data_IF_445982099727
#
_entry.id   IF_445982099727
#
_cell.length_a   1.000
_cell.length_b   1.000
_cell.length_c   1.000
_cell.angle_alpha   90.00
_cell.angle_beta   90.00
_cell.angle_gamma   90.00
#
_symmetry.space_group_name_H-M   'P 1'
#
loop_
_entity.id
_entity.type
_entity.pdbx_description
1 polymer ?
#
# COMPACT_ATOMS: atom_id res chain seq x y z
N UNK A 1 -24.36 13.81 -20.63
CA UNK A 1 -23.10 14.29 -20.98
C UNK A 1 -22.44 14.97 -19.35
N UNK A 2 -22.76 15.05 -18.17
CA UNK A 2 -22.41 15.10 -17.12
C UNK A 2 -21.48 14.28 -16.66
N UNK A 3 -22.00 13.13 -16.51
CA UNK A 3 -21.75 11.91 -15.61
C UNK A 3 -20.40 11.31 -16.69
N UNK A 4 -20.10 11.87 -17.94
CA UNK A 4 -18.88 11.24 -18.36
C UNK A 4 -17.34 12.07 -18.06
N UNK A 5 -17.88 13.48 -17.74
CA UNK A 5 -17.22 14.52 -17.46
C UNK A 5 -16.79 14.25 -15.66
N UNK A 6 -17.45 13.80 -15.06
CA UNK A 6 -16.77 13.64 -13.10
C UNK A 6 -16.00 12.08 -13.17
N UNK A 7 -16.37 11.12 -14.25
CA UNK A 7 -15.52 9.62 -14.34
C UNK A 7 -14.31 10.34 -14.80
N UNK A 8 -14.29 11.38 -15.87
CA UNK A 8 -12.76 11.81 -16.46
C UNK A 8 -11.62 12.48 -15.34
N UNK A 9 -12.94 13.51 -14.71
CA UNK A 9 -11.97 14.14 -13.27
C UNK A 9 -11.16 13.19 -12.59
N UNK A 10 -11.80 12.08 -11.72
CA UNK A 10 -11.59 11.22 -11.27
C UNK A 10 -11.05 10.45 -11.54
N UNK A 11 -10.30 10.04 -12.71
CA UNK A 11 -9.01 9.42 -13.61
C UNK A 11 -7.63 10.26 -13.60
N UNK A 12 -7.92 11.88 -13.79
CA UNK A 12 -7.02 12.65 -13.98
C UNK A 12 -6.45 12.38 -12.41
N UNK A 13 -7.46 12.60 -11.25
CA UNK A 13 -6.55 12.65 -10.15
C UNK A 13 -6.32 11.68 -9.42
N UNK A 14 -6.47 10.32 -9.98
CA UNK A 14 -5.77 9.26 -9.58
C UNK A 14 -4.39 9.11 -10.36
N UNK A 15 -4.57 9.66 -11.99
CA UNK A 15 -3.01 9.37 -12.01
C UNK A 15 -2.57 10.63 -11.79
N UNK A 16 -2.78 11.36 -11.24
CA UNK A 16 -1.64 12.62 -10.55
C UNK A 16 -1.38 12.35 -9.05
N UNK A 17 -1.72 11.44 -8.73
CA UNK A 17 -1.23 10.79 -7.09
C UNK A 17 -0.49 9.87 -7.78
N UNK A 18 -0.72 9.09 -9.13
CA UNK A 18 0.54 8.05 -9.87
C UNK A 18 1.95 8.66 -9.44
N UNK A 19 1.78 9.88 -10.67
CA UNK A 19 3.27 10.74 -10.80
C UNK A 19 3.99 11.22 -9.47
N UNK A 20 3.11 11.65 -8.61
CA UNK A 20 3.94 12.15 -7.20
C UNK A 20 3.97 11.09 -5.95
N UNK A 21 4.16 9.88 -6.07
CA UNK A 21 4.47 8.25 -5.70
C UNK A 21 6.06 8.37 -6.34
N UNK A 22 6.58 8.65 -7.30
CA UNK A 22 8.00 8.78 -8.05
C UNK A 22 9.09 9.20 -7.56
N UNK A 23 8.73 10.76 -6.61
CA UNK A 23 9.62 11.29 -6.05
C UNK A 23 9.88 10.95 -4.55
N UNK A 24 10.64 10.15 -3.85
CA UNK A 24 10.13 10.10 -2.63
C UNK A 24 10.31 11.18 -1.35
N UNK A 25 10.07 11.07 -0.41
CA UNK A 25 9.12 11.73 1.19
C UNK A 25 8.20 12.61 0.65
N UNK A 26 6.97 12.45 0.00
CA UNK A 26 5.94 13.33 0.42
C UNK A 26 4.85 13.00 1.62
N UNK A 27 4.81 13.98 2.61
CA UNK A 27 4.07 13.66 3.82
C UNK A 27 2.72 13.86 3.44
N UNK A 28 1.55 13.11 4.37
CA UNK A 28 0.51 13.12 4.64
C UNK A 28 -0.57 14.49 4.61
N UNK A 29 0.41 15.39 4.42
CA UNK A 29 -0.29 16.65 3.94
C UNK A 29 -0.44 16.93 2.83
N UNK A 30 0.52 16.54 2.15
CA UNK A 30 0.60 17.03 0.55
C UNK A 30 0.05 16.41 -0.39
N UNK A 31 -0.68 15.07 0.10
CA UNK A 31 -1.48 14.33 -0.42
C UNK A 31 -3.07 14.80 -0.23
N UNK A 32 -3.46 15.40 0.82
CA UNK A 32 -4.33 15.76 1.03
C UNK A 32 -4.49 17.00 0.86
N UNK A 33 -3.77 18.04 1.08
CA UNK A 33 -4.26 19.50 0.04
C UNK A 33 -3.74 19.54 -1.83
N UNK A 34 -3.11 18.39 -2.15
CA UNK A 34 -3.49 18.10 -3.68
C UNK A 34 -4.57 17.88 -4.28
N UNK A 35 -5.45 16.31 -3.43
CA UNK A 35 -7.15 16.70 -3.28
C UNK A 35 -7.86 17.52 -3.21
N UNK A 36 -7.80 18.53 -2.51
CA UNK A 36 -8.41 19.59 -2.17
C UNK A 36 -8.50 20.61 -3.14
N UNK A 37 -6.91 20.76 -3.52
CA UNK A 37 -7.14 21.58 -4.64
C UNK A 37 -7.62 21.51 -5.89
N UNK A 38 -7.65 20.18 -5.76
CA UNK A 38 -8.38 19.74 -7.71
C UNK A 38 -10.19 19.80 -7.33
N UNK A 39 -10.27 19.59 -6.64
CA UNK A 39 -12.17 19.69 -6.53
C UNK A 39 -12.53 21.15 -6.28
N UNK A 40 -11.71 22.21 -6.10
CA UNK A 40 -11.75 23.57 -5.21
C UNK A 40 -11.93 23.85 -6.94
N UNK A 41 -10.76 23.64 -7.59
CA UNK A 41 -11.45 23.88 -8.89
C UNK A 41 -12.49 23.78 -9.96
N UNK A 42 -13.02 22.43 -9.92
CA UNK A 42 -14.51 22.31 -10.03
C UNK A 42 -15.65 22.53 -9.62
N UNK A 43 -15.89 23.40 -8.30
CA UNK A 43 -16.59 24.04 -7.89
C UNK A 43 -16.72 25.19 -8.23
N UNK A 44 -16.07 25.97 -8.55
CA UNK A 44 -15.54 26.97 -9.45
C UNK A 44 -16.22 27.90 -10.60
N UNK A 45 -16.33 26.71 -11.66
CA UNK A 45 -16.63 27.31 -13.08
C UNK A 45 -18.04 27.13 -13.43
N UNK A 46 -19.08 26.31 -11.96
CA UNK A 46 -20.30 26.85 -11.86
C UNK A 46 -21.19 28.12 -11.49
N UNK A 47 -20.51 29.07 -11.12
CA UNK A 47 -21.10 30.42 -10.03
C UNK A 47 -20.61 31.51 -10.88
N UNK A 48 -21.11 31.39 -12.11
CA UNK A 48 -21.03 33.22 -12.79
C UNK A 48 -22.18 34.07 -11.96
N UNK A 49 -21.22 34.31 -11.20
CA UNK A 49 -22.24 36.00 -9.88
C UNK A 49 -23.02 37.22 -11.17
N UNK A 50 -24.34 36.90 -11.22
CA UNK A 50 -24.60 37.99 -11.69
C UNK A 50 -24.84 38.92 -10.65
N UNK A 51 -24.38 40.35 -10.09
CA UNK A 51 -24.17 41.07 -9.62
C UNK A 51 -26.11 42.17 -9.82
N UNK A 52 -26.74 42.36 -9.08
CA UNK A 52 -27.69 43.26 -9.58
C UNK A 52 -27.89 44.22 -8.49
N UNK A 53 -27.43 45.25 -8.54
CA UNK A 53 -28.01 46.68 -7.78
C UNK A 53 -29.31 46.57 -7.30
N UNK A 54 -29.29 46.68 -6.12
CA UNK A 54 -30.73 47.33 -5.47
C UNK A 54 -30.61 48.13 -4.29
N UNK A 55 -30.80 49.06 -3.91
CA UNK A 55 -31.05 49.94 -2.68
C UNK A 55 -31.38 49.78 -1.76
N UNK A 56 -31.29 50.00 0.20
CA UNK A 56 -31.51 49.99 0.90
C UNK A 56 -33.16 49.95 1.42
N UNK A 57 -33.93 49.33 2.00
CA UNK A 57 -34.91 49.53 2.83
C UNK A 57 -34.87 49.06 4.02
N UNK A 58 -34.54 49.74 5.76
CA UNK A 58 -34.55 49.32 6.63
C UNK A 58 -36.14 48.81 7.58
N UNK A 59 -36.02 48.09 8.17
CA UNK A 59 -37.27 47.02 8.72
C UNK A 59 -36.74 46.99 10.42
N UNK A 60 -37.20 47.89 10.87
CA UNK A 60 -36.96 47.25 13.19
C UNK A 60 -36.75 45.75 13.03
N UNK A 61 -36.35 45.95 14.28
CA UNK A 61 -35.41 43.86 14.48
C UNK A 61 -36.44 42.93 14.55
N UNK A 62 -36.76 42.37 12.92
CA UNK A 62 -36.86 41.17 13.14
C UNK A 62 -35.78 39.97 13.98
N UNK A 63 -36.26 39.12 14.70
CA UNK A 63 -35.51 38.22 15.33
C UNK A 63 -34.76 37.58 13.88
N UNK A 64 -33.34 37.29 13.86
CA UNK A 64 -32.75 37.09 12.79
C UNK A 64 -33.11 35.47 12.67
N UNK A 65 -33.32 34.98 11.53
CA UNK A 65 -33.28 33.76 10.93
C UNK A 65 -32.75 32.93 12.17
N UNK A 66 -31.71 32.81 12.50
CA UNK A 66 -30.72 32.08 13.42
C UNK A 66 -31.32 32.10 14.84
N UNK A 67 -31.84 33.29 15.47
CA UNK A 67 -32.54 32.70 16.38
C UNK A 67 -33.67 32.24 16.12
N UNK A 68 -34.55 31.84 15.54
CA UNK A 68 -35.55 31.28 15.42
C UNK A 68 -35.09 29.52 15.18
N UNK A 69 -34.30 29.49 14.51
CA UNK A 69 -33.82 28.62 14.43
C UNK A 69 -33.22 27.43 15.14
N UNK A 70 -32.26 28.19 16.05
CA UNK A 70 -31.45 28.10 17.53
C UNK A 70 -32.22 27.43 18.26
N UNK A 71 -33.56 27.99 18.55
CA UNK A 71 -35.08 27.57 19.09
C UNK A 71 -35.36 26.48 18.89
N UNK A 72 -35.14 26.01 17.36
CA UNK A 72 -36.05 25.10 16.92
C UNK A 72 -35.38 23.67 17.01
N UNK A 73 -34.00 23.99 16.72
CA UNK A 73 -32.77 22.61 16.80
C UNK A 73 -32.26 22.45 18.34
N UNK A 74 -32.89 23.12 19.56
CA UNK A 74 -32.03 23.37 21.05
C UNK A 74 -32.32 21.90 21.57
N UNK A 75 -33.14 21.25 20.96
CA UNK A 75 -33.75 19.11 21.79
C UNK A 75 -33.03 18.36 20.34
N UNK A 76 -32.45 18.85 19.02
CA UNK A 76 -31.59 18.19 17.74
C UNK A 76 -30.77 16.97 18.49
N UNK A 77 -30.19 16.36 18.09
CA UNK A 77 -29.13 15.13 17.92
C UNK A 77 -29.21 14.63 16.49
N UNK A 78 -27.62 14.76 15.62
CA UNK A 78 -27.10 14.38 14.97
C UNK A 78 -26.25 13.43 15.64
N UNK A 79 -26.58 11.45 15.46
CA UNK A 79 -25.86 10.65 16.09
C UNK A 79 -25.07 9.63 14.68
N UNK A 80 -23.89 10.08 15.09
CA UNK A 80 -23.04 9.11 14.05
C UNK A 80 -22.45 8.01 14.92
N UNK A 81 -22.55 6.97 13.77
CA UNK A 81 -22.20 5.75 14.44
C UNK A 81 -21.13 4.57 13.53
N UNK A 82 -20.58 3.82 14.75
CA UNK A 82 -19.23 3.48 14.06
C UNK A 82 -19.15 1.92 14.88
N UNK A 83 -19.48 1.05 14.55
CA UNK A 83 -19.98 -0.11 15.45
C UNK A 83 -20.82 0.16 16.61
N UNK A 84 -20.25 -0.29 17.94
CA UNK A 84 -20.78 0.40 19.23
C UNK A 84 -20.33 1.38 19.45
N UNK A 85 -19.73 1.75 19.30
CA UNK A 85 -19.28 3.28 19.27
C UNK A 85 -20.60 4.63 18.65
N UNK A 86 -20.54 5.67 19.78
CA UNK A 86 -21.43 6.45 18.64
C UNK A 86 -20.72 7.72 19.33
N UNK A 87 -21.00 9.10 18.27
CA UNK A 87 -20.56 10.52 18.73
C UNK A 87 -21.76 11.22 18.42
N UNK A 88 -22.30 12.13 19.27
CA UNK A 88 -23.39 12.76 19.48
C UNK A 88 -23.35 14.16 19.09
N UNK A 89 -24.13 15.07 18.44
CA UNK A 89 -23.48 16.41 18.35
C UNK A 89 -25.22 16.72 18.42
N UNK A 90 -24.89 17.72 19.76
CA UNK A 90 -26.03 18.25 20.09
C UNK A 90 -26.51 19.62 19.49
N UNK A 91 -27.59 19.95 19.73
CA UNK A 91 -28.17 21.49 19.25
C UNK A 91 -27.71 22.52 19.43
N UNK A 92 -27.12 22.47 20.83
CA UNK A 92 -26.39 23.28 21.63
C UNK A 92 -24.91 24.05 20.65
N UNK A 93 -24.05 22.87 20.82
CA UNK A 93 -23.13 23.08 19.63
C UNK A 93 -23.66 23.19 18.08
N UNK A 94 -24.59 22.97 17.39
CA UNK A 94 -25.08 23.10 16.34
C UNK A 94 -25.30 24.65 16.32
N UNK A 95 -26.14 24.77 17.48
CA UNK A 95 -26.87 26.58 17.82
C UNK A 95 -25.88 27.47 17.35
N UNK A 96 -24.16 26.96 17.77
CA UNK A 96 -22.78 27.94 18.04
C UNK A 96 -22.59 28.04 16.49
N UNK A 97 -22.72 27.25 15.09
CA UNK A 97 -22.32 27.03 13.74
C UNK A 97 -23.33 27.84 12.66
N UNK A 98 -24.66 28.20 13.56
CA UNK A 98 -25.70 29.10 12.24
C UNK A 98 -25.24 30.46 11.90
N UNK A 99 -25.66 30.90 10.97
CA UNK A 99 -25.40 31.90 10.38
C UNK A 99 -26.46 32.58 9.53
N UNK A 100 -26.63 33.83 9.82
CA UNK A 100 -27.49 34.56 8.91
C UNK A 100 -27.00 35.13 7.81
N UNK A 101 -27.59 34.90 6.50
CA UNK A 101 -27.16 35.38 5.15
C UNK A 101 -28.28 36.46 4.86
N UNK A 102 -27.61 37.49 3.98
CA UNK A 102 -28.16 38.42 3.44
C UNK A 102 -29.37 38.54 3.21
N UNK A 103 -30.22 37.77 2.69
CA UNK A 103 -31.53 37.77 2.18
C UNK A 103 -32.47 37.26 3.39
N UNK A 104 -32.03 36.92 4.07
CA UNK A 104 -32.56 36.61 5.97
C UNK A 104 -32.61 34.89 5.79
N UNK A 105 -32.16 34.24 5.15
CA UNK A 105 -32.45 32.57 5.60
C UNK A 105 -31.22 32.08 6.13
N UNK A 106 -30.78 31.23 6.60
CA UNK A 106 -29.89 30.71 7.82
C UNK A 106 -28.97 29.67 7.07
N UNK A 107 -27.67 29.65 6.94
CA UNK A 107 -26.98 28.64 6.55
C UNK A 107 -26.12 27.85 8.00
N UNK A 108 -25.20 27.20 7.24
CA UNK A 108 -24.14 26.71 8.45
C UNK A 108 -22.91 27.32 8.11
N UNK A 109 -22.41 27.50 9.06
CA UNK A 109 -20.52 27.99 9.21
C UNK A 109 -19.73 26.59 8.43
N UNK A 110 -19.44 26.31 7.74
CA UNK A 110 -18.62 25.37 7.12
C UNK A 110 -17.02 25.16 7.93
N UNK A 111 -16.65 25.81 8.54
CA UNK A 111 -15.27 25.95 9.35
C UNK A 111 -15.59 24.74 10.58
N UNK A 112 -16.26 25.25 11.53
CA UNK A 112 -16.75 24.05 12.64
C UNK A 112 -17.70 22.39 12.20
N UNK A 113 -18.04 23.01 10.84
CA UNK A 113 -18.53 21.60 10.27
C UNK A 113 -17.63 20.41 9.81
N UNK A 114 -16.38 21.15 9.18
CA UNK A 114 -15.63 20.61 8.68
C UNK A 114 -14.29 20.02 9.56
N UNK A 115 -14.17 21.05 11.15
CA UNK A 115 -13.47 20.46 12.22
C UNK A 115 -14.04 19.30 12.62
N UNK A 116 -15.08 19.31 12.85
CA UNK A 116 -16.16 18.39 13.46
C UNK A 116 -16.02 17.02 12.96
N UNK A 117 -16.12 16.97 11.48
CA UNK A 117 -15.85 15.93 10.37
C UNK A 117 -14.14 15.03 10.31
N UNK A 118 -13.70 16.54 10.44
CA UNK A 118 -12.16 16.45 10.65
C UNK A 118 -11.42 15.32 12.17
N UNK A 119 -12.06 15.73 13.01
CA UNK A 119 -12.34 14.81 14.56
C UNK A 119 -12.69 13.51 14.24
N UNK A 120 -13.81 13.36 13.95
CA UNK A 120 -14.55 11.89 13.35
C UNK A 120 -13.59 11.00 12.64
N UNK A 121 -13.01 11.44 11.30
CA UNK A 121 -12.12 11.19 10.81
C UNK A 121 -10.89 10.41 11.25
N UNK A 122 -10.15 11.16 12.25
CA UNK A 122 -8.70 11.23 13.09
C UNK A 122 -9.33 10.10 13.79
N UNK A 123 -10.55 9.85 14.46
CA UNK A 123 -10.84 8.72 15.37
C UNK A 123 -10.91 7.67 14.87
N UNK A 124 -11.57 7.33 13.44
CA UNK A 124 -12.27 6.73 12.97
C UNK A 124 -11.64 5.87 11.89
N UNK A 125 -10.81 6.18 11.06
CA UNK A 125 -10.12 6.44 9.74
C UNK A 125 -8.85 4.63 10.23
N UNK A 126 -8.97 4.07 9.41
CA UNK A 126 -8.47 2.57 9.85
C UNK A 126 -6.96 2.44 8.54
N UNK A 127 -7.32 3.61 7.63
CA UNK A 127 -6.83 3.11 6.04
C UNK A 127 -5.17 3.55 6.31
N UNK A 128 -4.04 3.18 6.19
CA UNK A 128 -3.27 3.13 6.31
C UNK A 128 -2.50 2.78 7.39
N UNK A 129 -3.50 2.42 8.46
CA UNK A 129 -2.22 2.41 9.64
C UNK A 129 -1.64 0.75 10.10
N UNK A 130 -0.85 1.12 10.71
CA UNK A 130 -0.22 -0.50 11.04
C UNK A 130 -1.21 -1.08 12.25
N UNK A 131 -1.12 -2.81 11.70
CA UNK A 131 -2.10 -3.40 12.70
C UNK A 131 -1.18 -4.24 12.92
N UNK A 132 -1.36 -4.41 14.66
CA UNK A 132 -1.11 -5.89 15.44
C UNK A 132 -1.62 -7.17 15.10
N UNK A 133 -1.05 -8.03 14.12
CA UNK A 133 -1.64 -8.91 13.85
C UNK A 133 -1.07 -10.90 14.15
N UNK A 134 -2.05 -11.60 14.60
CA UNK A 134 -1.53 -12.96 15.08
C UNK A 134 -1.65 -13.96 13.82
N UNK A 135 -0.56 -14.44 13.74
CA UNK A 135 -0.44 -15.41 12.52
C UNK A 135 -0.87 -16.66 13.09
N UNK A 136 -0.66 -17.61 11.69
CA UNK A 136 -1.67 -19.15 11.64
C UNK A 136 -0.59 -19.76 12.49
N UNK A 137 1.02 -19.40 12.85
CA UNK A 137 1.53 -20.03 13.76
C UNK A 137 1.45 -19.04 15.24
N UNK A 138 0.68 -18.62 15.25
CA UNK A 138 0.66 -17.20 16.34
C UNK A 138 1.50 -16.59 17.13
N UNK A 139 2.64 -16.24 16.19
CA UNK A 139 3.55 -14.97 16.23
C UNK A 139 2.38 -13.68 15.99
N UNK A 140 3.15 -12.96 17.22
CA UNK A 140 2.55 -11.32 16.61
C UNK A 140 3.61 -10.46 16.17
N UNK A 141 2.76 -10.34 14.81
CA UNK A 141 3.64 -8.74 13.82
C UNK A 141 3.14 -7.87 13.57
N UNK A 142 3.74 -7.15 13.13
CA UNK A 142 3.11 -5.83 12.87
C UNK A 142 3.00 -5.40 11.49
N UNK A 143 2.19 -5.59 10.95
CA UNK A 143 1.73 -5.92 8.81
C UNK A 143 1.22 -4.23 9.07
N UNK A 144 1.98 -3.27 8.32
CA UNK A 144 1.54 -1.71 7.84
C UNK A 144 1.51 -1.51 6.69
N UNK A 145 1.26 -0.67 6.13
CA UNK A 145 0.63 -0.36 4.87
C UNK A 145 -0.44 -0.60 4.19
N UNK A 146 -0.99 -1.18 2.71
CA UNK A 146 -2.22 -1.53 2.35
C UNK A 146 -3.07 -0.60 1.91
N UNK A 147 -4.53 -0.91 1.46
CA UNK A 147 -5.39 -0.14 1.33
C UNK A 147 -6.72 -0.23 1.91
N UNK A 148 -6.25 -1.24 2.74
CA UNK A 148 -7.41 -1.94 3.46
C UNK A 148 -7.69 -0.57 5.28
N UNK A 149 -9.25 -0.10 5.41
CA UNK A 149 -9.92 0.20 6.54
C UNK A 149 -10.50 1.08 6.05
N UNK A 150 -11.63 2.00 7.04
CA UNK A 150 -12.40 2.95 6.44
C UNK A 150 -11.44 4.45 6.23
N UNK A 151 -12.02 4.90 5.54
CA UNK A 151 -11.28 6.30 4.81
C UNK A 151 -12.54 7.34 4.54
N UNK A 152 -12.61 8.06 5.35
CA UNK A 152 -13.86 9.02 5.18
C UNK A 152 -13.38 9.80 4.12
N UNK A 153 -14.56 10.16 3.46
CA UNK A 153 -14.93 11.18 2.70
C UNK A 153 -15.62 12.35 3.24
N UNK A 154 -14.84 12.90 4.16
CA UNK A 154 -14.75 14.00 4.62
C UNK A 154 -15.72 15.12 3.91
N UNK A 155 -15.36 15.70 2.97
CA UNK A 155 -15.61 16.50 2.03
C UNK A 155 -17.56 16.03 1.83
N UNK A 156 -17.76 14.71 1.09
CA UNK A 156 -19.36 14.59 1.02
C UNK A 156 -19.90 14.12 2.37
N UNK A 157 -19.44 13.61 3.46
CA UNK A 157 -20.01 13.75 4.89
C UNK A 157 -20.08 14.91 5.55
N UNK A 158 -19.21 16.37 5.27
CA UNK A 158 -19.54 17.29 5.42
C UNK A 158 -20.48 18.28 5.17
N UNK A 159 -21.03 17.70 3.72
CA UNK A 159 -21.76 18.48 2.97
C UNK A 159 -23.57 17.28 3.87
N UNK A 160 -23.24 16.63 3.62
CA UNK A 160 -25.04 15.65 4.29
C UNK A 160 -24.89 16.28 5.85
N UNK A 161 -23.57 16.02 6.38
CA UNK A 161 -23.94 17.15 8.18
C UNK A 161 -24.55 18.26 7.93
N UNK A 162 -23.90 19.34 6.50
CA UNK A 162 -24.69 20.46 6.75
C UNK A 162 -26.22 20.60 6.59
N UNK A 163 -26.53 19.69 5.20
CA UNK A 163 -27.92 19.21 4.83
C UNK A 163 -28.58 18.97 5.81
N UNK A 164 -28.37 18.30 6.96
CA UNK A 164 -29.02 17.21 7.89
C UNK A 164 -29.18 18.73 9.02
N UNK A 165 -28.12 19.23 9.42
CA UNK A 165 -28.52 20.24 9.96
C UNK A 165 -30.00 21.28 9.64
N UNK A 166 -30.02 21.98 8.31
CA UNK A 166 -30.59 22.30 7.75
C UNK A 166 -32.24 22.07 7.67
N UNK A 167 -32.03 21.07 8.07
CA UNK A 167 -33.91 20.14 8.21
C UNK A 167 -34.22 20.63 9.46
N UNK A 168 -33.44 20.83 10.60
CA UNK A 168 -33.54 20.90 11.89
C UNK A 168 -34.07 20.08 12.77
N UNK A 169 -33.73 18.58 11.88
CA UNK A 169 -34.54 17.29 12.72
C UNK A 169 -33.58 16.68 13.04
N UNK A 170 -33.07 15.52 14.78
CA UNK A 170 -32.58 14.49 14.54
C UNK A 170 -32.13 13.96 13.92
N UNK A 171 -31.50 13.02 13.72
CA UNK A 171 -31.05 11.94 12.49
C UNK A 171 -29.54 11.08 12.82
N UNK A 172 -30.25 9.56 12.79
CA UNK A 172 -28.62 9.11 12.89
C UNK A 172 -28.27 9.08 11.46
N UNK A 173 -26.57 9.12 11.66
CA UNK A 173 -26.34 9.47 10.08
C UNK A 173 -24.99 8.29 10.19
N UNK A 174 -24.65 7.53 8.81
CA UNK A 174 -23.36 6.82 8.54
C UNK A 174 -23.20 8.25 7.61
N UNK A 175 -21.28 8.17 8.23
CA UNK A 175 -20.47 8.50 7.15
C UNK A 175 -20.43 8.14 5.67
N UNK A 176 -19.89 9.09 5.07
CA UNK A 176 -19.65 8.32 3.09
C UNK A 176 -18.18 8.27 3.47
N UNK A 177 -18.09 7.48 2.81
CA UNK A 177 -16.52 6.40 3.07
C UNK A 177 -15.57 6.33 1.54
N UNK A 178 -14.60 6.34 0.87
CA UNK A 178 -13.73 5.99 -0.18
C UNK A 178 -13.54 4.58 0.00
N UNK A 179 -13.27 4.13 1.42
CA UNK A 179 -12.99 2.82 1.55
C UNK A 179 -14.01 2.50 2.82
N UNK A 180 -13.94 0.96 3.38
CA UNK A 180 -15.11 0.85 4.92
C UNK A 180 -14.04 -0.82 4.92
N UNK A 181 -13.78 -1.12 6.24
CA UNK A 181 -13.72 -2.20 6.74
C UNK A 181 -14.86 -3.09 6.95
N UNK A 182 -14.84 -4.66 7.62
CA UNK A 182 -15.28 -5.25 7.35
C UNK A 182 -16.08 -5.36 9.14
N UNK A 183 -15.48 -4.78 9.99
CA UNK A 183 -16.13 -4.20 11.17
C UNK A 183 -15.45 -3.31 11.44
N UNK A 184 -15.65 -2.86 12.65
CA UNK A 184 -15.39 -0.90 13.24
C UNK A 184 -14.64 -1.64 14.57
N UNK A 185 -13.74 -0.80 14.73
CA UNK A 185 -12.62 -1.05 15.95
C UNK A 185 -11.49 -0.60 15.85
N UNK A 186 -10.67 -1.23 16.96
CA UNK A 186 -9.18 -1.10 16.75
C UNK A 186 -8.59 -2.28 15.76
N UNK A 187 -8.95 -2.83 15.63
CA UNK A 187 -9.32 -4.57 14.70
C UNK A 187 -10.64 -4.44 14.10
N UNK A 188 -10.26 -3.88 12.76
CA UNK A 188 -11.10 -3.83 11.64
C UNK A 188 -10.92 -4.78 10.81
N UNK A 189 -9.83 -5.41 11.04
CA UNK A 189 -10.27 -7.19 10.02
C UNK A 189 -10.78 -7.97 10.23
N UNK A 190 -11.14 -8.11 11.91
CA UNK A 190 -11.85 -9.17 11.97
C UNK A 190 -11.35 -10.36 12.29
N UNK A 191 -12.63 -11.55 11.96
CA UNK A 191 -12.01 -13.30 12.05
C UNK A 191 -12.16 -13.71 10.87
N UNK A 192 -12.64 -12.70 9.56
CA UNK A 192 -12.80 -13.70 8.48
C UNK A 192 -11.68 -12.38 7.47
N UNK A 193 -10.85 -13.50 7.06
CA UNK A 193 -9.72 -12.59 6.17
C UNK A 193 -8.95 -13.68 5.03
N UNK A 194 -8.39 -13.66 4.09
CA UNK A 194 -7.38 -14.45 3.50
C UNK A 194 -5.97 -13.85 4.36
N UNK A 195 -5.07 -14.52 5.08
CA UNK A 195 -3.77 -14.33 5.45
C UNK A 195 -2.46 -15.35 4.87
N UNK A 196 -1.63 -14.58 4.16
CA UNK A 196 -0.74 -14.68 3.13
C UNK A 196 0.63 -14.60 3.70
N UNK A 197 1.34 -15.66 3.68
CA UNK A 197 2.41 -15.51 4.42
C UNK A 197 3.78 -15.88 3.13
N UNK A 198 4.35 -14.89 2.49
CA UNK A 198 5.12 -14.57 1.67
C UNK A 198 6.58 -15.68 1.89
N UNK A 199 6.91 -15.52 3.33
CA UNK A 199 8.31 -16.72 3.41
C UNK A 199 7.88 -17.78 3.68
N UNK A 200 6.60 -18.73 4.20
CA UNK A 200 6.12 -19.85 3.98
C UNK A 200 5.53 -20.15 2.49
N UNK A 201 5.16 -19.50 1.83
CA UNK A 201 4.59 -19.58 0.27
C UNK A 201 3.51 -19.97 0.44
N UNK A 202 2.69 -19.94 1.70
CA UNK A 202 1.36 -20.90 1.75
C UNK A 202 0.44 -19.43 2.44
N UNK A 203 -0.86 -19.72 2.18
CA UNK A 203 -2.09 -19.38 2.75
C UNK A 203 -3.04 -19.99 3.60
N UNK A 204 -4.06 -19.27 4.04
CA UNK A 204 -5.20 -19.28 4.82
C UNK A 204 -6.49 -18.72 4.39
N UNK A 205 -7.28 -19.05 4.35
CA UNK A 205 -8.90 -18.60 4.30
C UNK A 205 -9.57 -18.95 5.48
N UNK A 206 -9.42 -17.96 6.30
CA UNK A 206 -10.54 -17.75 7.43
C UNK A 206 -11.87 -17.24 7.60
N UNK A 207 -12.70 -18.01 7.96
CA UNK A 207 -13.94 -17.26 8.14
C UNK A 207 -14.78 -17.28 9.60
N UNK A 208 -15.19 -16.47 9.98
CA UNK A 208 -15.75 -16.52 11.89
C UNK A 208 -14.38 -17.36 12.80
N UNK A 209 -13.13 -17.42 12.15
CA UNK A 209 -12.37 -17.50 13.34
C UNK A 209 -11.32 -19.06 13.27
N UNK A 210 -12.08 -19.61 12.09
CA UNK A 210 -11.70 -20.73 11.58
C UNK A 210 -11.32 -21.11 10.41
N UNK A 211 -10.15 -21.96 10.08
CA UNK A 211 -9.39 -22.26 8.55
C UNK A 211 -10.53 -22.83 8.11
N UNK A 212 -11.01 -22.25 7.07
CA UNK A 212 -11.80 -23.04 5.84
C UNK A 212 -11.38 -23.58 4.97
N UNK A 213 -10.46 -23.13 4.29
CA UNK A 213 -9.55 -23.25 3.12
C UNK A 213 -7.82 -23.22 3.25
N UNK A 214 -6.72 -23.78 2.79
CA UNK A 214 -5.78 -23.58 2.89
C UNK A 214 -4.88 -24.04 1.17
N UNK A 215 -3.52 -23.06 0.87
CA UNK A 215 -2.83 -23.82 -0.20
C UNK A 215 -1.37 -23.18 0.21
N UNK A 216 -0.32 -23.71 -0.52
CA UNK A 216 0.39 -23.39 -1.23
C UNK A 216 0.29 -23.09 -2.45
N UNK A 217 1.02 -21.49 -2.86
CA UNK A 217 1.38 -20.66 -3.85
C UNK A 217 2.47 -20.58 -4.59
N UNK A 218 2.53 -19.34 -5.48
CA UNK A 218 4.06 -19.09 -5.90
C UNK A 218 4.07 -17.78 -6.09
N UNK A 219 4.44 -16.52 -4.83
CA UNK A 219 4.12 -14.88 -4.97
C UNK A 219 5.16 -14.53 -6.10
N UNK A 220 5.34 -13.25 -5.92
CA UNK A 220 6.45 -12.28 -6.82
C UNK A 220 7.63 -12.82 -7.06
N UNK A 221 8.42 -12.57 -8.13
CA UNK A 221 9.67 -13.02 -8.39
C UNK A 221 10.99 -12.24 -7.53
N UNK A 222 11.43 -12.84 -6.94
CA UNK A 222 12.27 -11.91 -5.48
C UNK A 222 13.58 -11.38 -6.57
N UNK A 223 13.84 -12.50 -7.03
CA UNK A 223 15.45 -11.78 -7.37
C UNK A 223 15.01 -11.19 -9.05
N UNK A 224 14.25 -11.19 -9.39
CA UNK A 224 13.83 -10.08 -10.24
C UNK A 224 12.66 -8.88 -10.17
N UNK A 225 12.90 -8.51 -8.92
CA UNK A 225 12.37 -7.56 -8.43
C UNK A 225 10.97 -6.90 -8.29
N UNK A 226 10.34 -8.01 -8.71
CA UNK A 226 8.67 -8.15 -8.31
C UNK A 226 7.92 -8.99 -7.67
N UNK A 227 8.34 -8.51 -6.18
CA UNK A 227 8.09 -9.23 -4.71
C UNK A 227 6.74 -8.70 -4.66
N UNK A 228 5.96 -9.51 -4.42
CA UNK A 228 4.28 -9.30 -3.63
C UNK A 228 4.53 -8.30 -2.49
N UNK A 229 3.75 -6.97 -2.55
CA UNK A 229 4.27 -6.17 -1.14
C UNK A 229 2.96 -6.70 -0.10
N UNK A 230 4.33 -6.66 1.50
CA UNK A 230 3.30 -7.00 2.43
C UNK A 230 2.15 -5.38 2.56
N UNK A 231 1.44 -5.97 3.28
CA UNK A 231 0.08 -4.23 4.07
C UNK A 231 -1.43 -5.88 3.96
N UNK A 232 -2.07 -4.80 5.13
CA UNK A 232 -3.55 -5.21 4.95
C UNK A 232 -4.15 -4.39 3.43
N UNK A 233 -4.92 -5.73 2.63
CA UNK A 233 -5.47 -5.21 1.50
C UNK A 233 -7.08 -5.24 1.40
N UNK A 234 -8.05 -4.74 0.63
CA UNK A 234 -9.60 -5.44 0.65
C UNK A 234 -9.28 -6.17 -0.66
N UNK A 235 -9.96 -7.50 -1.18
CA UNK A 235 -10.23 -7.86 -2.30
C UNK A 235 -11.21 -7.15 -2.74
N UNK A 236 -10.63 -6.64 -3.96
CA UNK A 236 -11.81 -4.92 -4.64
C UNK A 236 -12.50 -5.36 -5.75
N UNK A 237 -12.39 -6.69 -6.10
CA UNK A 237 -13.52 -7.28 -6.81
C UNK A 237 -13.59 -8.95 -6.91
N UNK A 238 -14.17 -9.60 -7.64
CA UNK A 238 -13.73 -11.30 -8.10
C UNK A 238 -14.56 -11.29 -9.69
N UNK A 239 -13.30 -12.16 -10.42
CA UNK A 239 -13.91 -12.16 -11.78
C UNK A 239 -13.76 -13.48 -12.20
N UNK A 240 -14.34 -13.81 -13.40
CA UNK A 240 -14.03 -15.25 -14.37
C UNK A 240 -13.50 -14.83 -15.39
N UNK A 241 -12.56 -16.04 -16.04
CA UNK A 241 -11.87 -15.93 -16.88
C UNK A 241 -11.42 -14.20 -17.60
N UNK A 242 -10.85 -13.97 -16.87
CA UNK A 242 -10.21 -12.79 -16.89
C UNK A 242 -8.70 -12.87 -18.04
N UNK A 243 -8.60 -11.61 -18.31
CA UNK A 243 -6.96 -11.47 -19.41
C UNK A 243 -6.32 -10.01 -18.69
N UNK A 244 -5.34 -11.31 -17.41
CA UNK A 244 -4.60 -10.21 -16.71
C UNK A 244 -3.21 -9.62 -17.80
N UNK A 245 -3.40 -8.27 -17.83
CA UNK A 245 -2.25 -7.44 -18.68
C UNK A 245 -1.30 -6.67 -18.04
N UNK A 246 -0.19 -6.69 -17.97
CA UNK A 246 0.84 -6.14 -17.37
C UNK A 246 2.17 -5.51 -18.60
N UNK A 247 3.20 -5.11 -18.05
CA UNK A 247 4.64 -4.59 -19.17
C UNK A 247 5.26 -6.26 -19.45
N UNK A 248 4.67 -6.37 -21.04
CA UNK A 248 5.49 -8.00 -21.65
C UNK A 248 4.46 -8.97 -21.28
N UNK A 249 3.74 -9.06 -20.16
CA UNK A 249 2.87 -10.27 -20.28
C UNK A 249 1.35 -9.88 -20.48
N UNK A 250 0.48 -11.10 -21.31
CA UNK A 250 -0.74 -11.50 -20.58
C UNK A 250 -1.15 -12.80 -20.58
N UNK A 251 -1.67 -13.02 -19.74
CA UNK A 251 -2.59 -14.37 -18.85
C UNK A 251 -3.74 -14.18 -19.12
N UNK A 252 -4.29 -15.30 -19.77
CA UNK A 252 -5.62 -16.05 -19.57
C UNK A 252 -5.89 -16.46 -18.15
N UNK A 253 -6.53 -16.00 -17.10
CA UNK A 253 -6.91 -16.91 -15.75
C UNK A 253 -8.53 -17.10 -15.78
N UNK A 254 -8.62 -18.25 -15.00
CA UNK A 254 -10.46 -18.71 -14.85
C UNK A 254 -10.87 -18.13 -13.73
N UNK A 255 -9.68 -17.80 -12.86
CA UNK A 255 -10.27 -17.29 -11.29
C UNK A 255 -9.95 -15.99 -10.90
N UNK A 256 -10.46 -14.55 -10.61
CA UNK A 256 -9.30 -13.48 -10.70
C UNK A 256 -9.88 -12.80 -9.29
N UNK A 257 -9.08 -12.43 -8.50
CA UNK A 257 -9.53 -12.02 -7.08
C UNK A 257 -8.06 -10.99 -7.05
N UNK A 258 -8.47 -9.57 -7.40
CA UNK A 258 -7.46 -8.58 -6.84
C UNK A 258 -7.45 -8.13 -5.99
N UNK A 259 -6.90 -7.67 -4.75
CA UNK A 259 -6.64 -7.22 -3.54
C UNK A 259 -5.25 -5.65 -3.72
N UNK A 260 -4.53 -5.86 -4.58
CA UNK A 260 -3.97 -4.59 -4.73
C UNK A 260 -3.70 -4.16 -6.09
N UNK A 261 -4.23 -3.02 -6.72
CA UNK A 261 -4.38 -2.53 -7.99
C UNK A 261 -4.44 -3.96 -9.23
N UNK A 262 -3.16 -4.18 -9.73
CA UNK A 262 -2.73 -5.15 -10.81
C UNK A 262 -2.39 -6.38 -9.76
N UNK A 263 -2.16 -6.31 -8.53
CA UNK A 263 -1.80 -7.95 -7.87
C UNK A 263 -3.08 -8.44 -7.17
N UNK A 264 -3.50 -10.06 -7.55
CA UNK A 264 -3.97 -10.61 -6.54
C UNK A 264 -4.14 -11.97 -6.80
N UNK A 265 -5.02 -12.66 -6.41
CA UNK A 265 -4.80 -14.02 -6.19
C UNK A 265 -5.73 -14.61 -7.28
N UNK A 266 -4.95 -15.57 -8.25
CA UNK A 266 -5.46 -16.78 -9.29
C UNK A 266 -4.63 -17.43 -9.70
N UNK A 267 -5.80 -18.68 -10.20
CA UNK A 267 -5.16 -19.86 -10.54
C UNK A 267 -4.02 -19.27 -11.76
N UNK A 268 -3.13 -20.70 -11.75
CA UNK A 268 -1.80 -20.37 -12.33
C UNK A 268 -1.57 -21.72 -13.07
N UNK A 269 -2.72 -22.14 -14.44
CA UNK A 269 -2.66 -23.35 -15.05
C UNK A 269 -1.45 -23.90 -15.82
N UNK A 270 -0.44 -22.82 -15.67
CA UNK A 270 1.03 -23.30 -16.58
C UNK A 270 1.98 -23.53 -15.69
N UNK A 271 1.91 -23.59 -14.39
CA UNK A 271 2.39 -24.52 -12.96
C UNK A 271 1.98 -25.60 -12.58
N UNK A 272 3.16 -26.72 -12.32
CA UNK A 272 2.81 -28.00 -11.70
C UNK A 272 2.80 -28.36 -10.08
N UNK A 273 3.68 -27.07 -9.97
CA UNK A 273 4.10 -27.13 -8.66
C UNK A 273 4.36 -26.25 -7.45
N UNK A 274 4.14 -25.61 -6.46
CA UNK A 274 3.63 -24.52 -5.29
C UNK A 274 4.70 -24.64 -4.31
N UNK A 275 4.76 -23.47 -3.55
CA UNK A 275 5.10 -23.39 -2.46
C UNK A 275 7.21 -23.28 -2.45
N UNK A 276 7.81 -23.15 -1.29
CA UNK A 276 8.63 -23.43 -1.12
C UNK A 276 9.90 -22.34 -1.71
N UNK A 277 10.97 -22.54 -2.44
CA UNK A 277 11.82 -21.25 -3.12
C UNK A 277 11.49 -21.10 -4.63
N UNK A 278 10.23 -21.32 -5.16
CA UNK A 278 10.09 -21.42 -6.42
C UNK A 278 9.82 -19.84 -6.73
N UNK A 279 9.49 -18.81 -5.53
CA UNK A 279 9.46 -17.66 -5.88
C UNK A 279 10.34 -17.02 -5.99
N UNK A 280 11.88 -17.24 -5.39
CA UNK A 280 13.19 -16.66 -5.55
C UNK A 280 13.42 -16.12 -7.25
N UNK A 281 13.36 -16.96 -7.85
CA UNK A 281 13.62 -17.25 -9.64
C UNK A 281 12.64 -17.48 -10.39
N UNK A 282 11.84 -18.48 -10.20
CA UNK A 282 10.40 -17.84 -11.15
C UNK A 282 8.58 -18.06 -10.38
N UNK A 283 8.96 -17.40 -9.82
CA UNK A 283 7.92 -16.21 -9.23
C UNK A 283 7.01 -15.40 -9.95
N UNK A 284 6.15 -15.11 -9.71
CA UNK A 284 5.14 -14.21 -10.42
C UNK A 284 5.65 -12.36 -11.16
N UNK A 285 4.56 -11.71 -11.47
CA UNK A 285 4.74 -10.03 -11.24
C UNK A 285 4.66 -9.46 -10.49
N UNK A 286 4.18 -10.40 -9.11
CA UNK A 286 3.44 -10.07 -7.86
C UNK A 286 2.27 -10.45 -7.39
N UNK A 287 1.51 -10.70 -8.41
CA UNK A 287 0.67 -11.81 -7.96
C UNK A 287 0.59 -13.57 -7.35
N UNK A 288 -0.17 -13.49 -6.20
CA UNK A 288 -0.35 -14.94 -5.72
C UNK A 288 -0.73 -16.11 -7.05
N UNK A 289 0.36 -17.28 -7.62
CA UNK A 289 -0.40 -18.22 -8.17
C UNK A 289 -0.99 -19.21 -7.15
N UNK A 290 -2.23 -20.03 -7.78
CA UNK A 290 -2.32 -21.05 -6.71
C UNK A 290 -2.57 -21.94 -7.39
N UNK A 291 -2.80 -23.26 -7.33
CA UNK A 291 -3.44 -24.44 -7.98
C UNK A 291 -4.65 -23.96 -8.20
N UNK A 292 -5.06 -24.65 -9.68
CA UNK A 292 -6.35 -24.18 -10.27
C UNK A 292 -7.88 -24.80 -9.62
N UNK A 293 -7.64 -25.92 -9.47
CA UNK A 293 -8.68 -26.09 -8.09
C UNK A 293 -8.53 -25.28 -6.79
N UNK A 294 -7.66 -24.75 -6.12
CA UNK A 294 -7.51 -24.01 -5.15
C UNK A 294 -8.02 -22.48 -5.34
N UNK A 295 -7.73 -22.35 -6.64
CA UNK A 295 -8.02 -21.00 -6.87
C UNK A 295 -9.74 -20.72 -7.51
N UNK A 296 -10.38 -22.13 -7.55
CA UNK A 296 -11.90 -22.35 -7.73
C UNK A 296 -12.52 -22.39 -6.63
N UNK A 297 -12.07 -23.06 -5.44
CA UNK A 297 -12.52 -22.98 -4.13
C UNK A 297 -12.67 -21.95 -3.41
N UNK A 298 -11.10 -21.10 -3.30
CA UNK A 298 -11.29 -19.90 -2.84
C UNK A 298 -11.89 -18.86 -3.31
N UNK A 299 -12.38 -18.57 -4.73
CA UNK A 299 -12.73 -17.86 -5.51
C UNK A 299 -14.34 -17.81 -4.99
N UNK A 300 -15.25 -19.07 -4.75
CA UNK A 300 -16.31 -19.53 -3.84
C UNK A 300 -16.48 -19.22 -2.77
N UNK A 301 -15.24 -18.91 -1.90
CA UNK A 301 -15.58 -18.87 -0.29
C UNK A 301 -15.02 -17.43 -0.25
N UNK A 302 -14.38 -16.47 -0.87
CA UNK A 302 -14.15 -15.38 -0.41
C UNK A 302 -14.87 -14.63 -0.95
N UNK A 303 -14.92 -12.95 0.00
CA UNK A 303 -15.64 -12.26 -0.64
C UNK A 303 -15.14 -10.41 -1.27
N UNK A 304 -16.05 -9.42 -1.94
CA UNK A 304 -15.16 -8.12 -2.37
C UNK A 304 -15.83 -7.28 -0.71
N UNK A 305 -14.16 -6.95 -0.39
CA UNK A 305 -14.31 -6.40 0.80
C UNK A 305 -13.75 -7.18 1.96
N UNK A 306 -13.38 -8.50 1.53
CA UNK A 306 -12.97 -9.17 2.73
C UNK A 306 -11.46 -9.30 2.53
N UNK A 307 -10.64 -8.53 4.01
CA UNK A 307 -9.45 -8.14 4.23
C UNK A 307 -8.24 -9.87 3.81
N UNK A 308 -7.34 -9.06 2.91
CA UNK A 308 -6.27 -9.43 2.64
C UNK A 308 -4.71 -9.37 3.61
N UNK A 309 -4.57 -10.26 4.05
CA UNK A 309 -3.31 -9.73 5.04
C UNK A 309 -2.25 -10.71 4.59
N UNK A 310 -1.30 -9.60 3.96
CA UNK A 310 0.09 -10.13 3.61
C UNK A 310 1.78 -9.67 4.09
N UNK A 311 1.88 -10.71 4.54
CA UNK A 311 3.23 -10.31 5.37
C UNK A 311 4.32 -11.35 5.25
N UNK A 312 5.19 -11.20 5.57
CA UNK A 312 6.59 -12.16 5.37
C UNK A 312 6.99 -12.06 4.45
N UNK A 313 7.89 -12.87 4.11
CA UNK A 313 8.85 -12.67 3.00
C UNK A 313 10.62 -11.88 3.12
N UNK A 314 10.85 -12.49 2.69
CA UNK A 314 12.69 -12.37 3.01
C UNK A 314 13.31 -11.37 2.39
N UNK A 315 15.23 -11.14 2.38
CA UNK A 315 16.02 -10.26 1.59
C UNK A 315 16.45 -11.20 0.75
N UNK A 316 17.16 -10.79 -0.29
CA UNK A 316 17.70 -11.44 -1.53
C UNK A 316 18.96 -12.54 -0.42
N UNK A 317 19.53 -11.45 0.38
CA UNK A 317 20.37 -11.95 1.62
C UNK A 317 20.11 -13.28 2.28
N UNK A 318 18.48 -12.93 3.25
CA UNK A 318 18.53 -14.63 3.50
C UNK A 318 18.16 -15.61 2.97
N UNK A 319 17.17 -15.26 1.09
CA UNK A 319 17.07 -16.09 0.33
C UNK A 319 18.58 -16.96 -0.11
N UNK A 320 19.38 -16.10 -0.51
CA UNK A 320 20.77 -17.01 -0.84
C UNK A 320 21.03 -17.36 0.83
N UNK A 321 20.96 -17.28 1.99
CA UNK A 321 21.47 -18.42 2.75
C UNK A 321 20.75 -19.59 3.31
N UNK A 322 19.79 -19.86 2.61
CA UNK A 322 18.65 -21.04 2.34
C UNK A 322 18.77 -21.76 1.17
N UNK A 323 19.17 -21.22 0.34
CA UNK A 323 19.04 -21.87 -1.36
C UNK A 323 20.57 -22.98 -1.03
N UNK A 324 19.84 -24.07 -2.08
CA UNK A 324 21.22 -25.03 -2.17
C UNK A 324 22.18 -24.90 -3.16
N UNK A 325 23.16 -25.77 -3.56
CA UNK A 325 24.60 -25.24 -4.16
C UNK A 325 23.95 -25.48 -5.79
N UNK A 326 22.65 -26.43 -5.83
CA UNK A 326 22.48 -26.36 -7.11
C UNK A 326 21.36 -24.78 -7.68
N UNK A 327 20.89 -24.42 -6.52
CA UNK A 327 19.78 -23.36 -6.52
C UNK A 327 20.97 -22.44 -7.12
N UNK A 328 21.96 -22.00 -5.81
CA UNK A 328 22.65 -20.94 -6.46
C UNK A 328 23.43 -20.94 -7.59
N UNK A 329 23.98 -21.91 -8.00
CA UNK A 329 24.63 -22.29 -9.30
C UNK A 329 23.67 -21.86 -10.56
N UNK A 330 22.11 -22.60 -10.32
CA UNK A 330 21.14 -22.05 -11.37
C UNK A 330 21.06 -20.22 -11.46
N UNK A 331 21.55 -19.58 -10.37
CA UNK A 331 20.95 -18.07 -9.66
C UNK A 331 21.58 -17.90 -10.35
N UNK A 332 23.46 -17.60 -10.22
CA UNK A 332 24.19 -17.80 -10.65
C UNK A 332 24.47 -17.47 -12.45
N UNK A 333 24.25 -18.37 -13.07
CA UNK A 333 23.37 -18.80 -14.67
C UNK A 333 22.89 -17.93 -15.04
N UNK A 334 21.36 -17.79 -14.35
CA UNK A 334 20.80 -16.59 -14.59
C UNK A 334 20.87 -14.83 -14.54
N UNK A 335 22.31 -14.95 -13.68
CA UNK A 335 22.92 -13.38 -13.35
C UNK A 335 22.29 -12.99 -12.16
N UNK A 336 21.05 -13.69 -11.26
CA UNK A 336 20.61 -12.99 -10.32
C UNK A 336 21.30 -12.83 -9.01
N UNK A 337 22.40 -13.97 -8.73
CA UNK A 337 23.23 -13.66 -7.66
C UNK A 337 24.94 -13.32 -8.32
N UNK A 338 25.84 -12.82 -7.34
CA UNK A 338 27.34 -12.91 -7.66
C UNK A 338 27.35 -14.08 -6.42
N UNK A 339 28.73 -14.55 -7.28
CA UNK A 339 29.10 -15.65 -6.44
C UNK A 339 29.89 -14.84 -5.39
N UNK A 340 29.47 -16.02 -4.23
CA UNK A 340 29.98 -14.83 -2.78
C UNK A 340 31.42 -15.29 -2.62
N UNK A 341 32.24 -14.69 -2.04
CA UNK A 341 33.40 -15.18 -1.54
C UNK A 341 33.67 -16.42 -1.30
N UNK A 342 32.55 -16.55 -0.24
CA UNK A 342 32.43 -18.25 0.42
C UNK A 342 32.01 -19.25 -0.33
N UNK A 343 31.54 -19.15 -1.36
CA UNK A 343 30.89 -19.93 -2.45
C UNK A 343 32.32 -20.28 -3.52
N UNK A 344 32.99 -19.60 -3.98
CA UNK A 344 34.27 -18.92 -4.71
C UNK A 344 35.33 -19.68 -4.13
N UNK A 345 35.69 -19.13 -2.51
CA UNK A 345 36.52 -20.39 -1.98
C UNK A 345 36.40 -21.90 -2.14
N UNK A 346 35.44 -22.46 -1.56
CA UNK A 346 34.93 -23.40 -1.96
C UNK A 346 35.49 -24.23 -3.16
N UNK A 347 35.07 -23.41 -4.27
CA UNK A 347 34.90 -23.79 -5.21
C UNK A 347 36.81 -23.82 -6.00
N UNK A 348 37.50 -23.29 -5.11
CA UNK A 348 38.93 -22.94 -5.36
C UNK A 348 39.71 -24.07 -4.27
N UNK A 349 39.34 -24.55 -3.03
CA UNK A 349 39.49 -25.34 -2.61
C UNK A 349 38.55 -26.57 -2.97
N UNK A 350 37.75 -26.93 -3.56
CA UNK A 350 37.61 -28.22 -4.58
C UNK A 350 38.44 -28.28 -5.82
N UNK A 351 39.48 -27.74 -6.13
CA UNK A 351 40.53 -27.72 -7.03
C UNK A 351 41.42 -27.77 -6.47
N UNK A 352 41.58 -27.71 -5.15
CA UNK A 352 42.83 -28.21 -4.36
C UNK A 352 43.70 -27.30 -3.54
N UNK A 353 43.29 -26.08 -3.33
CA UNK A 353 43.82 -24.89 -2.53
C UNK A 353 43.30 -25.02 -1.09
N UNK A 354 44.33 -24.66 0.02
CA UNK A 354 43.96 -25.29 1.09
C UNK A 354 43.14 -23.91 1.71
N UNK A 355 42.13 -23.60 2.72
CA UNK A 355 40.98 -22.63 3.00
C UNK A 355 41.42 -21.63 2.82
N UNK A 356 42.89 -21.02 3.29
CA UNK A 356 43.07 -20.13 3.93
C UNK A 356 43.51 -19.27 2.54
N UNK A 357 44.16 -19.93 1.40
CA UNK A 357 44.88 -19.45 0.26
C UNK A 357 43.19 -19.23 -0.87
N UNK A 358 42.83 -20.27 -0.79
CA UNK A 358 41.41 -20.32 -1.12
C UNK A 358 40.63 -18.86 -1.08
N UNK A 359 40.44 -18.56 0.47
CA UNK A 359 39.80 -17.48 1.01
C UNK A 359 40.18 -16.47 0.18
N UNK A 360 41.23 -16.48 0.42
CA UNK A 360 41.74 -15.03 0.21
C UNK A 360 41.99 -14.71 -1.18
N UNK A 361 42.49 -15.85 -2.23
CA UNK A 361 42.26 -15.45 -3.61
C UNK A 361 40.88 -15.30 -4.05
N UNK A 362 39.89 -15.57 -3.42
CA UNK A 362 38.23 -15.50 -3.56
C UNK A 362 37.95 -14.24 -2.99
N UNK A 363 38.47 -13.43 -1.97
CA UNK A 363 37.81 -12.38 -1.78
C UNK A 363 38.56 -11.38 -2.91
N UNK A 364 39.81 -11.37 -3.29
CA UNK A 364 40.88 -10.92 -4.49
C UNK A 364 40.54 -11.05 -5.73
N UNK A 365 39.97 -11.89 -5.83
CA UNK A 365 38.91 -12.03 -7.42
C UNK A 365 37.38 -11.05 -7.45
N UNK A 366 36.57 -11.46 -6.34
CA UNK A 366 35.77 -10.40 -5.88
C UNK A 366 36.05 -9.18 -5.89
N UNK A 367 37.18 -8.64 -5.43
CA UNK A 367 37.37 -7.29 -5.32
C UNK A 367 37.62 -6.85 -6.31
N UNK A 368 38.26 -7.83 -7.56
CA UNK A 368 39.00 -7.22 -8.93
C UNK A 368 37.69 -7.02 -9.59
N UNK A 369 36.74 -8.14 -9.55
CA UNK A 369 35.13 -7.77 -10.29
C UNK A 369 34.54 -6.36 -10.39
N UNK A 370 34.29 -6.29 -9.03
CA UNK A 370 33.52 -5.07 -8.37
C UNK A 370 34.38 -3.49 -8.87
N UNK A 371 35.45 -3.89 -9.14
CA UNK A 371 36.45 -2.62 -9.64
C UNK A 371 35.95 -2.57 -11.16
N UNK A 372 35.53 -1.26 -11.91
CA UNK A 372 35.53 -0.69 -13.00
C UNK A 372 37.12 -0.77 -13.86
N UNK A 373 36.87 -0.83 -15.05
CA UNK A 373 38.27 -1.01 -16.00
C UNK A 373 39.51 -0.52 -16.14
N UNK A 374 39.06 0.76 -15.50
CA UNK A 374 39.75 1.83 -14.92
C UNK A 374 40.93 1.41 -13.68
N UNK A 375 39.73 1.02 -12.62
CA UNK A 375 40.26 0.76 -11.56
C UNK A 375 41.02 -0.58 -11.44
N UNK A 376 40.65 -1.56 -12.39
CA UNK A 376 41.55 -2.49 -12.59
C UNK A 376 42.92 -2.45 -12.90
N UNK A 377 42.69 -1.67 -14.27
CA UNK A 377 44.56 -1.36 -14.48
C UNK A 377 45.37 0.00 -13.94
N UNK A 378 44.66 0.69 -12.83
CA UNK A 378 45.34 1.40 -12.14
C UNK A 378 45.98 0.40 -10.55
N UNK A 379 45.35 -0.59 -10.46
CA UNK A 379 45.41 -1.64 -9.13
C UNK A 379 46.38 -2.85 -10.04
N UNK A 380 46.70 -2.78 -11.36
CA UNK A 380 47.61 -3.87 -12.05
C UNK A 380 48.81 -3.22 -12.32
N UNK A 381 48.54 -1.46 -12.76
CA UNK A 381 50.13 -0.88 -12.42
C UNK A 381 50.28 -0.83 -11.27
N UNK A 382 49.94 -0.71 -10.31
CA UNK A 382 49.91 -0.11 -9.12
C UNK A 382 51.18 -1.51 -8.80
N UNK A 383 50.67 -2.97 -8.63
CA UNK A 383 51.35 -4.23 -8.42
C UNK A 383 52.54 -4.23 -9.15
N UNK A 384 52.34 -3.79 -10.28
CA UNK A 384 53.67 -3.96 -11.33
C UNK A 384 54.83 -3.26 -11.06
N UNK A 385 54.25 -1.74 -10.53
CA UNK A 385 55.41 -0.91 -10.28
C UNK A 385 56.17 -1.19 -7.87
N UNK A 386 55.50 -1.96 -7.48
CA UNK A 386 55.58 -2.64 -5.94
C UNK A 386 56.33 -3.47 -6.23
N UNK A 387 56.42 -4.86 -7.25
CA UNK A 387 57.25 -5.83 -7.56
C UNK A 387 58.37 -5.36 -8.30
N UNK A 388 58.59 -4.27 -9.14
CA UNK A 388 59.56 -3.89 -9.49
C UNK A 388 60.53 -3.06 -8.64
N UNK A 389 59.93 -2.58 -7.67
CA UNK A 389 60.56 -1.70 -6.40
C UNK A 389 61.28 -3.06 -5.31
N UNK A 390 60.85 -4.13 -5.20
CA UNK A 390 61.17 -5.11 -4.88
C UNK A 390 62.59 -5.65 -5.10
N UNK A 391 62.30 -5.80 -6.77
CA UNK A 391 63.54 -6.65 -7.74
C UNK A 391 64.71 -5.21 -7.19
N UNK A 392 64.45 -4.12 -7.33
CA UNK A 392 65.28 -3.09 -7.30
C UNK A 392 65.80 -3.18 -5.90
N UNK A 393 65.35 -3.47 -5.05
CA UNK A 393 65.77 -3.24 -3.57
C UNK A 393 66.53 -4.50 -3.38
N UNK A 394 65.83 -5.99 -3.80
CA UNK A 394 66.59 -7.09 -3.79
C UNK A 394 68.18 -7.17 -4.70
N UNK A 395 68.18 -6.60 -5.66
CA UNK A 395 69.00 -6.08 -6.25
C UNK A 395 70.81 -5.59 -5.81
N UNK A 396 69.83 -4.53 -5.02
CA UNK A 396 70.55 -3.37 -4.20
C UNK A 396 71.31 -4.05 -3.09
N UNK A 397 70.74 -5.09 -2.09
CA UNK A 397 71.10 -5.74 -1.25
C UNK A 397 71.66 -7.00 -1.37
N UNK A 398 71.52 -7.31 -3.30
CA UNK A 398 72.68 -8.76 -3.67
C UNK A 398 73.85 -7.74 -4.69
N UNK A 399 74.13 -6.59 -4.01
CA UNK A 399 75.50 -6.00 -4.79
C UNK A 399 76.57 -5.66 -3.83
N UNK A 400 77.74 -6.75 -4.04
CA UNK A 400 78.79 -7.20 -3.34
C UNK A 400 79.24 -5.57 -2.36
N UNK A 401 79.83 -5.93 -1.43
CA UNK A 401 80.58 -4.68 -1.06
C UNK A 401 81.62 -4.41 -1.30
#
# INVERSE_FOLDING_TARGET
MIMKRRSLILMIAAMLIICITGCGKGDKADAEEAAEATETAAVTEDRELKTVDAETEEAGPALSGVEKQKADIAGMQITYRFGDMQEVLGGDEISGWLIDLPDGSVSVNETPAKEYVASLAKKYDTFGQTRKFKTHSGEEINVSGGDYGYWMDRVSTRQELIDQILTGQSAEMVPVYYGTALVYGADDIGDTYVEINLGDQHLWVYKEGSVINESDFVSGCLFKGNETPGGTYGITYKERDATLVGQGYESSVKYWMPFNGNIGMHDASWRNSFGGHLYYMNGSHGCINLPTSKAAEIYDQVEKGEPVVVYGGITKEQAVSTMTAEEKSQAMQKGYISMSVDDLAKQLEAQGLDPATARMQAEFQMQMKNMTPEQQAAFQAAQQAAALQAAQQAEQQAAPQ
#
